data_IF_765061686715
#
_entry.id   IF_765061686715
#
_cell.length_a   1.000
_cell.length_b   1.000
_cell.length_c   1.000
_cell.angle_alpha   90.00
_cell.angle_beta   90.00
_cell.angle_gamma   90.00
#
_symmetry.space_group_name_H-M   'P 1'
#
loop_
_entity.id
_entity.type
_entity.pdbx_description
1 polymer ?
#
# COMPACT_ATOMS: atom_id res chain seq x y z
N UNK A 1 7.98 -12.50 5.88
CA UNK A 1 7.37 -11.34 6.94
C UNK A 1 7.19 -9.70 6.19
N UNK A 2 6.75 -9.05 6.78
CA UNK A 2 6.44 -7.60 6.16
C UNK A 2 7.85 -6.82 7.29
N UNK A 3 7.87 -5.60 6.48
CA UNK A 3 8.91 -4.58 7.72
C UNK A 3 7.89 -3.62 7.80
N UNK A 4 8.65 -2.74 8.53
CA UNK A 4 7.37 -1.18 8.90
C UNK A 4 8.74 -0.08 9.26
N UNK A 5 7.93 1.06 8.51
CA UNK A 5 9.09 2.01 8.07
C UNK A 5 9.82 2.77 9.62
N UNK A 6 8.68 2.03 10.75
CA UNK A 6 9.23 2.71 12.06
C UNK A 6 10.05 1.09 12.53
N UNK A 7 11.39 1.86 12.99
CA UNK A 7 12.17 0.75 13.82
C UNK A 7 11.62 -0.02 14.89
N UNK A 8 10.91 0.63 15.33
CA UNK A 8 10.66 0.42 16.86
C UNK A 8 9.52 -1.03 16.63
N UNK A 9 8.67 -0.95 15.64
CA UNK A 9 7.67 -1.17 15.44
C UNK A 9 8.08 -2.83 14.39
N UNK A 10 7.27 -4.33 14.94
CA UNK A 10 7.53 -5.02 13.98
C UNK A 10 6.46 -5.22 12.24
N UNK A 11 6.47 -6.27 11.89
CA UNK A 11 5.63 -6.22 10.29
C UNK A 11 4.96 -7.42 10.70
N UNK A 12 4.24 -7.50 10.06
CA UNK A 12 3.28 -8.54 9.77
C UNK A 12 3.44 -9.88 8.98
N UNK A 13 2.58 -10.81 9.32
CA UNK A 13 2.61 -12.25 8.37
C UNK A 13 1.80 -12.37 7.76
N UNK A 14 2.01 -12.18 6.40
CA UNK A 14 1.16 -12.24 5.67
C UNK A 14 1.47 -13.46 4.19
N UNK A 15 0.52 -14.33 3.85
CA UNK A 15 1.21 -15.00 3.02
C UNK A 15 1.21 -14.39 1.90
N UNK A 16 2.90 -14.94 1.02
CA UNK A 16 3.16 -14.22 0.09
C UNK A 16 1.99 -13.74 -1.18
N UNK A 17 1.14 -14.76 -1.49
CA UNK A 17 0.17 -14.87 -2.56
C UNK A 17 -0.71 -13.40 -2.08
N UNK A 18 -1.19 -13.23 -0.83
CA UNK A 18 -2.28 -11.88 -0.60
C UNK A 18 -1.24 -11.04 -0.70
N UNK A 19 -0.12 -10.93 -0.21
CA UNK A 19 1.18 -10.32 -0.19
C UNK A 19 1.40 -9.43 -2.02
N UNK A 20 1.98 -9.94 -2.89
CA UNK A 20 2.16 -9.99 -3.59
C UNK A 20 1.02 -9.69 -4.61
N UNK A 21 -0.59 -10.03 -4.51
CA UNK A 21 -1.61 -9.56 -4.92
C UNK A 21 -1.82 -7.84 -4.71
N UNK A 22 -1.78 -7.23 -3.16
CA UNK A 22 -1.63 -6.35 -2.59
C UNK A 22 -0.88 -5.39 -3.26
N UNK A 23 -0.04 -5.57 -3.24
CA UNK A 23 1.59 -5.24 -3.54
C UNK A 23 1.21 -5.00 -5.09
N UNK A 24 1.12 -5.45 -5.90
CA UNK A 24 0.80 -5.20 -7.43
C UNK A 24 -0.37 -4.31 -7.59
N UNK A 25 -1.07 -4.17 -6.84
CA UNK A 25 -2.54 -2.84 -7.32
C UNK A 25 -2.04 -1.99 -6.37
N UNK A 26 -1.49 -1.98 -5.63
CA UNK A 26 -1.11 -0.67 -4.89
C UNK A 26 0.03 -0.10 -6.00
N UNK A 27 1.28 -0.70 -6.32
CA UNK A 27 1.78 -0.11 -6.84
C UNK A 27 1.39 0.53 -8.72
N UNK A 28 0.46 -0.85 -9.41
CA UNK A 28 0.21 0.44 -10.34
C UNK A 28 -0.97 0.87 -10.30
N UNK A 29 -1.74 1.44 -8.72
CA UNK A 29 -2.81 2.61 -8.87
C UNK A 29 -1.46 3.40 -8.72
N UNK A 30 -0.23 3.47 -8.15
CA UNK A 30 -0.02 4.92 -7.51
C UNK A 30 0.97 5.31 -9.15
N UNK A 31 1.38 4.08 -9.76
CA UNK A 31 2.01 4.31 -11.10
C UNK A 31 0.98 4.81 -11.88
N UNK A 32 0.04 4.47 -12.20
CA UNK A 32 -1.18 5.23 -13.13
C UNK A 32 -1.84 6.37 -12.85
N UNK A 33 -1.38 6.88 -11.10
CA UNK A 33 -2.13 8.03 -11.07
C UNK A 33 -0.97 9.09 -10.94
N UNK A 34 0.48 8.54 -10.84
CA UNK A 34 1.75 9.54 -10.29
C UNK A 34 1.30 10.03 -8.74
N UNK A 35 0.71 10.66 -8.27
CA UNK A 35 0.40 10.56 -6.90
C UNK A 35 -1.13 10.38 -6.45
N UNK A 36 -1.26 10.03 -5.39
CA UNK A 36 -2.73 9.32 -4.86
C UNK A 36 -3.08 9.54 -3.81
N UNK A 37 -4.42 9.88 -2.67
CA UNK A 37 -4.67 9.68 -1.78
C UNK A 37 -4.51 8.33 -1.42
N UNK A 38 -4.26 8.29 -0.15
CA UNK A 38 -4.20 7.07 0.60
C UNK A 38 -5.21 6.78 1.16
N UNK A 39 -6.09 7.51 1.56
CA UNK A 39 -7.42 7.25 2.91
C UNK A 39 -8.32 6.87 1.60
N UNK A 40 -8.43 7.84 0.54
CA UNK A 40 -9.72 7.60 -0.60
C UNK A 40 -9.34 6.63 -1.76
N UNK A 41 -8.12 7.65 -2.48
CA UNK A 41 -8.35 7.21 -4.34
C UNK A 41 -7.51 5.83 -4.23
N UNK A 42 -6.43 5.77 -3.22
CA UNK A 42 -6.36 4.58 -3.56
C UNK A 42 -6.76 3.29 -2.77
N UNK A 43 -7.60 3.58 -2.10
CA UNK A 43 -8.13 2.70 -0.99
C UNK A 43 -9.43 1.98 -2.12
N UNK A 44 -10.03 3.35 -2.55
CA UNK A 44 -11.18 2.88 -3.79
C UNK A 44 -10.49 2.19 -5.00
N UNK A 45 -9.42 2.91 -5.63
CA UNK A 45 -8.56 1.41 -6.81
C UNK A 45 -8.53 0.07 -6.35
N UNK A 46 -7.55 -0.46 -5.16
CA UNK A 46 -7.52 -1.43 -4.59
C UNK A 46 -8.55 -2.32 -4.00
N UNK A 47 -9.37 -1.41 -3.96
CA UNK A 47 -10.81 -2.44 -3.53
C UNK A 47 -11.71 -2.55 -5.08
N UNK A 48 -11.10 -1.95 -6.39
CA UNK A 48 -12.47 -1.72 -7.45
C UNK A 48 -11.37 -3.47 -8.55
N UNK A 49 -10.23 -3.40 -8.03
CA UNK A 49 -9.15 -4.40 -8.61
C UNK A 49 -9.53 -5.35 -7.81
N UNK A 50 -9.38 -5.43 -6.37
CA UNK A 50 -9.45 -7.22 -5.51
C UNK A 50 -10.40 -7.14 -4.58
N UNK A 51 -11.69 -6.50 -4.91
CA UNK A 51 -13.02 -6.27 -3.69
C UNK A 51 -13.70 -7.75 -3.71
N UNK A 52 -13.74 -8.10 -5.41
CA UNK A 52 -14.29 -9.42 -5.67
C UNK A 52 -13.45 -10.51 -5.46
N UNK A 53 -12.34 -10.77 -4.99
CA UNK A 53 -11.19 -12.04 -5.51
C UNK A 53 -10.61 -12.03 -4.18
N UNK A 54 -10.23 -10.90 -3.29
CA UNK A 54 -9.40 -11.41 -2.43
C UNK A 54 -10.39 -11.75 -1.24
N UNK A 55 -9.53 -12.66 -0.46
CA UNK A 55 -10.17 -12.82 0.63
C UNK A 55 -8.94 -12.45 1.80
N UNK A 56 -9.94 -11.37 2.57
CA UNK A 56 -10.04 -10.75 3.92
C UNK A 56 -9.93 -9.17 3.90
N UNK A 57 -9.49 -8.37 5.29
CA UNK A 57 -9.82 -6.90 5.18
C UNK A 57 -9.39 -6.19 4.06
N UNK A 58 -9.76 -5.58 3.06
CA UNK A 58 -8.31 -5.15 1.93
C UNK A 58 -7.91 -4.26 2.83
N UNK A 59 -8.74 -3.14 3.61
CA UNK A 59 -8.16 -1.97 4.37
C UNK A 59 -7.01 -2.30 5.20
N UNK A 60 -6.56 -3.48 5.86
CA UNK A 60 -5.91 -3.60 6.90
C UNK A 60 -4.86 -4.43 6.11
N UNK A 61 -4.96 -5.14 4.80
CA UNK A 61 -3.86 -5.38 4.01
C UNK A 61 -3.09 -4.22 3.58
N UNK A 62 -3.91 -3.33 2.60
CA UNK A 62 -3.53 -2.10 2.02
C UNK A 62 -2.29 -0.87 3.39
N UNK A 63 -3.04 -1.53 4.51
CA UNK A 63 -2.48 -0.57 5.25
C UNK A 63 -0.55 -1.50 5.81
N UNK A 64 -0.81 -2.58 5.84
CA UNK A 64 -0.06 -3.60 6.44
C UNK A 64 0.97 -3.39 5.18
N UNK A 65 0.77 -3.56 3.75
CA UNK A 65 1.42 -3.70 2.75
C UNK A 65 2.34 -2.53 2.76
N UNK A 66 1.01 -1.50 2.29
CA UNK A 66 1.88 0.04 2.08
C UNK A 66 3.06 0.34 2.85
N UNK A 67 2.73 0.09 4.40
CA UNK A 67 3.71 0.18 5.21
C UNK A 67 5.18 -0.73 5.13
N UNK A 68 4.94 -1.57 4.42
CA UNK A 68 6.06 -1.97 3.90
C UNK A 68 6.88 -1.76 3.11
N UNK A 69 6.25 -1.45 1.95
CA UNK A 69 6.45 -0.75 0.45
C UNK A 69 7.05 0.87 0.87
N UNK A 70 7.01 1.52 1.92
CA UNK A 70 7.71 2.59 2.74
C UNK A 70 8.85 2.20 2.96
N UNK A 71 8.73 0.97 3.87
CA UNK A 71 10.09 0.82 4.56
C UNK A 71 10.87 0.18 3.68
N UNK A 72 10.81 -0.45 2.67
CA UNK A 72 11.51 -1.22 1.66
C UNK A 72 11.85 0.40 -0.16
N UNK A 73 11.32 1.50 0.15
CA UNK A 73 11.71 2.84 -0.34
C UNK A 73 11.07 2.19 -1.69
N UNK A 74 10.28 1.78 -2.27
CA UNK A 74 9.04 1.61 -3.18
C UNK A 74 8.47 2.27 -3.17
N UNK A 75 7.59 2.50 -1.93
CA UNK A 75 7.06 4.03 -2.30
C UNK A 75 7.29 4.84 -1.17
N UNK A 76 6.82 6.33 -1.32
CA UNK A 76 6.96 7.53 -0.38
C UNK A 76 5.78 8.22 -0.05
N UNK A 77 6.07 9.13 0.99
CA UNK A 77 5.00 10.06 1.38
C UNK A 77 5.14 11.23 0.56
N UNK A 78 4.21 11.76 0.16
CA UNK A 78 4.63 13.17 -0.82
C UNK A 78 4.72 14.43 0.42
N UNK A 79 5.70 14.87 1.04
CA UNK A 79 5.96 15.82 1.84
C UNK A 79 5.13 17.05 1.94
N UNK A 80 4.89 17.34 3.16
CA UNK A 80 3.68 18.70 3.16
C UNK A 80 2.31 18.60 2.57
N UNK A 81 1.77 17.64 1.88
CA UNK A 81 0.55 17.38 1.21
C UNK A 81 -0.28 16.72 2.44
N UNK A 82 -1.63 17.06 2.66
CA UNK A 82 -2.57 16.76 3.08
C UNK A 82 -4.03 16.65 2.49
N UNK A 83 -4.85 15.87 2.70
CA UNK A 83 -4.43 14.47 3.48
C UNK A 83 -3.49 13.48 2.71
N UNK A 84 -2.89 12.52 3.48
CA UNK A 84 -1.73 12.04 3.47
C UNK A 84 -1.89 11.45 1.68
N UNK A 85 -0.75 11.83 0.80
CA UNK A 85 -0.62 11.21 -0.21
C UNK A 85 0.53 10.70 -0.30
N UNK A 86 0.53 9.24 -1.73
CA UNK A 86 1.79 8.80 -1.70
C UNK A 86 1.98 8.42 -3.47
N UNK A 87 3.47 8.32 -3.42
CA UNK A 87 4.11 8.03 -5.12
C UNK A 87 4.79 7.02 -4.91
N UNK A 88 5.13 6.91 -6.08
CA UNK A 88 6.32 5.91 -6.25
C UNK A 88 7.91 6.49 -6.09
N UNK A 89 8.77 5.84 -5.29
CA UNK A 89 10.57 6.53 -5.73
C UNK A 89 10.91 6.35 -6.41
N UNK A 90 11.43 7.36 -7.21
CA UNK A 90 12.54 7.58 -7.95
C UNK A 90 13.99 6.70 -7.91
#
# INVERSE_FOLDING_TARGET
MTLHPNPSKNGVNISKEKYDQMKGAILESIEMAGEIKFMTDLRHEVNRKLGKSFEGSIGWYLTSVKLDLEARGLIERVPGKKPQYLRLVS
#
